data_IF_474322773661
#
_entry.id   IF_474322773661
#
_cell.length_a   1.000
_cell.length_b   1.000
_cell.length_c   1.000
_cell.angle_alpha   90.00
_cell.angle_beta   90.00
_cell.angle_gamma   90.00
#
_symmetry.space_group_name_H-M   'P 1'
#
loop_
_entity.id
_entity.type
_entity.pdbx_description
1 polymer ?
#
# COMPACT_ATOMS: atom_id res chain seq x y z
N UNK A 1 -1.56 -1.72 -6.00
CA UNK A 1 -2.93 -2.55 -6.47
C UNK A 1 -4.12 -1.29 -5.89
N UNK A 2 -5.04 -1.35 -6.70
CA UNK A 2 -6.38 -0.44 -5.76
C UNK A 2 -7.74 -1.12 -5.49
N UNK A 3 -8.39 -1.14 -4.97
CA UNK A 3 -9.52 -1.70 -4.47
C UNK A 3 -10.33 -1.34 -3.64
N UNK A 4 -11.41 -1.65 -3.02
CA UNK A 4 -12.65 -1.18 -2.04
C UNK A 4 -11.65 -2.01 -0.18
N UNK A 5 -12.45 -1.39 0.78
CA UNK A 5 -12.20 -2.48 1.64
C UNK A 5 -12.67 -4.23 1.35
N UNK A 6 -11.83 -4.60 2.10
CA UNK A 6 -12.33 -6.34 1.48
C UNK A 6 -12.22 -7.01 0.23
N UNK A 7 -11.50 -6.13 -0.38
CA UNK A 7 -11.43 -6.76 -1.62
C UNK A 7 -10.78 -8.10 -2.68
N UNK A 8 -9.94 -8.72 -1.37
CA UNK A 8 -8.82 -9.33 -1.56
C UNK A 8 -7.28 -8.80 -1.63
N UNK A 9 -6.96 -7.40 -2.23
CA UNK A 9 -6.03 -6.68 -2.59
C UNK A 9 -4.52 -6.87 -2.00
N UNK A 10 -4.85 -7.13 -0.30
CA UNK A 10 -3.57 -7.53 0.21
C UNK A 10 -3.41 -9.07 -0.12
N UNK A 11 -4.25 -10.48 0.07
CA UNK A 11 -3.71 -11.06 -0.25
C UNK A 11 -2.83 -11.60 -2.00
N UNK A 12 -3.77 -10.12 -2.58
CA UNK A 12 -3.09 -10.48 -4.32
C UNK A 12 -1.62 -9.76 -4.28
N UNK A 13 -1.67 -8.57 -3.63
CA UNK A 13 -0.43 -8.28 -3.36
C UNK A 13 0.58 -8.91 -2.82
N UNK A 14 0.31 -9.59 -1.66
CA UNK A 14 1.67 -10.69 -1.27
C UNK A 14 1.49 -12.06 -2.19
N UNK A 15 0.85 -12.07 -3.02
CA UNK A 15 1.10 -12.91 -3.87
C UNK A 15 2.17 -12.45 -5.76
N UNK A 16 1.62 -11.25 -5.89
CA UNK A 16 2.59 -10.59 -6.36
C UNK A 16 3.88 -10.64 -6.15
N UNK A 17 4.27 -10.58 -4.98
CA UNK A 17 5.05 -10.25 -4.32
C UNK A 17 6.36 -11.62 -3.80
N UNK A 18 5.53 -12.73 -3.79
CA UNK A 18 6.11 -14.11 -3.82
C UNK A 18 6.38 -14.26 -4.92
N UNK A 19 5.62 -13.86 -5.82
CA UNK A 19 6.04 -14.54 -7.57
C UNK A 19 7.06 -14.17 -8.04
N UNK A 20 7.73 -12.88 -7.32
CA UNK A 20 9.16 -12.20 -8.07
C UNK A 20 10.35 -13.30 -7.75
N UNK A 21 9.60 -14.45 -6.79
CA UNK A 21 11.27 -15.42 -6.07
C UNK A 21 12.16 -14.38 -5.18
N UNK A 22 11.88 -13.24 -4.79
CA UNK A 22 12.75 -12.33 -4.28
C UNK A 22 12.66 -12.65 -3.18
N UNK A 23 13.71 -12.30 -1.64
CA UNK A 23 13.38 -12.18 -0.94
C UNK A 23 12.75 -10.70 -0.37
N UNK A 24 11.66 -10.98 0.66
CA UNK A 24 10.44 -9.92 0.83
C UNK A 24 10.60 -9.33 2.03
N UNK A 25 10.46 -8.05 2.07
CA UNK A 25 9.80 -6.55 2.78
C UNK A 25 8.61 -6.01 3.00
N UNK A 26 8.24 -6.29 3.97
CA UNK A 26 6.64 -6.08 4.56
C UNK A 26 7.18 -4.46 4.99
N UNK A 27 6.51 -3.26 4.90
CA UNK A 27 6.18 -2.10 5.42
C UNK A 27 4.85 -1.81 5.52
N UNK A 28 4.40 -1.89 7.14
CA UNK A 28 3.34 -1.73 7.44
C UNK A 28 3.51 -0.30 8.14
N UNK A 29 2.47 0.53 7.21
CA UNK A 29 1.76 1.82 7.61
C UNK A 29 0.96 1.61 8.68
N UNK A 30 -0.22 0.64 9.49
CA UNK A 30 -0.97 0.62 9.80
C UNK A 30 -1.02 0.20 11.61
N UNK A 31 -1.29 1.32 11.65
CA UNK A 31 -1.32 2.00 13.37
C UNK A 31 -2.14 0.27 14.11
N UNK A 32 -1.98 -0.58 15.02
CA UNK A 32 -3.35 -1.41 15.78
C UNK A 32 -3.42 -0.63 16.87
N UNK A 33 -4.32 0.30 17.01
CA UNK A 33 -4.94 0.68 17.69
C UNK A 33 -6.02 -0.07 18.95
N UNK A 34 -6.16 -1.08 18.43
CA UNK A 34 -7.04 -2.43 18.69
C UNK A 34 -6.63 -3.41 18.70
N UNK A 35 -7.44 -4.20 19.84
CA UNK A 35 -6.29 -5.84 19.71
C UNK A 35 -7.17 -6.78 18.70
N UNK A 36 -8.54 -5.93 17.63
CA UNK A 36 -8.41 -7.21 16.73
C UNK A 36 -7.28 -6.60 15.50
N UNK A 37 -7.39 -5.60 15.14
CA UNK A 37 -6.36 -5.07 14.58
C UNK A 37 -4.53 -5.55 14.94
N UNK A 38 -4.37 -5.80 16.11
CA UNK A 38 -2.95 -6.74 16.74
C UNK A 38 -3.20 -8.07 16.62
N UNK A 39 -4.50 -8.76 16.38
CA UNK A 39 -4.45 -10.28 15.97
C UNK A 39 -4.58 -10.43 14.82
N UNK A 40 -5.32 -9.51 14.25
CA UNK A 40 -4.93 -9.84 12.23
C UNK A 40 -3.62 -9.65 11.79
N UNK A 41 -2.88 -8.39 12.13
CA UNK A 41 -1.09 -8.13 12.20
C UNK A 41 -0.72 -9.32 12.19
N UNK A 42 -1.08 -9.63 13.93
CA UNK A 42 -0.28 -11.26 14.11
C UNK A 42 -0.43 -12.25 13.55
N UNK A 43 -1.75 -12.74 13.13
CA UNK A 43 -1.95 -13.68 12.08
C UNK A 43 -1.33 -13.94 10.57
N UNK A 44 -1.53 -12.54 10.05
CA UNK A 44 -0.88 -12.55 8.86
C UNK A 44 0.94 -12.59 9.24
N UNK A 45 1.15 -11.92 9.78
CA UNK A 45 2.99 -12.31 10.21
C UNK A 45 3.16 -13.74 10.18
N UNK A 46 2.67 -14.60 11.28
CA UNK A 46 2.78 -15.98 11.07
C UNK A 46 2.18 -16.67 9.55
N UNK A 47 1.76 -16.50 9.28
CA UNK A 47 0.78 -16.78 7.73
C UNK A 47 2.36 -17.04 6.64
N UNK A 48 3.09 -15.47 6.50
CA UNK A 48 3.80 -15.13 5.49
C UNK A 48 4.93 -15.99 5.57
N UNK A 49 6.14 -17.04 6.44
CA UNK A 49 6.44 -17.68 6.48
C UNK A 49 7.93 -17.12 6.85
N UNK A 50 9.10 -17.59 6.26
CA UNK A 50 10.49 -17.14 7.03
C UNK A 50 11.08 -16.47 5.53
N UNK A 51 11.05 -15.93 4.96
CA UNK A 51 11.79 -15.10 3.96
C UNK A 51 11.03 -13.55 4.12
N UNK A 52 9.80 -13.07 4.93
CA UNK A 52 9.34 -11.66 5.39
C UNK A 52 10.26 -11.37 6.53
N UNK A 53 11.18 -10.29 6.07
CA UNK A 53 11.19 -9.34 7.10
C UNK A 53 10.06 -8.43 7.29
N UNK A 54 9.38 -7.99 7.99
CA UNK A 54 8.54 -6.95 8.49
C UNK A 54 9.19 -5.76 9.09
N UNK A 55 8.34 -4.16 8.77
CA UNK A 55 9.17 -3.15 9.14
C UNK A 55 7.69 -2.92 9.71
N UNK A 56 7.48 -1.69 10.47
CA UNK A 56 6.93 -0.75 11.02
C UNK A 56 7.08 0.37 10.43
N UNK A 57 6.01 1.19 9.74
CA UNK A 57 6.51 2.77 9.34
C UNK A 57 4.99 3.70 9.20
N UNK A 58 4.64 3.54 10.42
CA UNK A 58 3.12 4.19 10.21
C UNK A 58 3.16 6.03 9.65
N UNK A 59 4.19 6.55 9.98
CA UNK A 59 4.67 7.61 9.19
C UNK A 59 6.13 8.07 8.54
N UNK A 60 6.86 7.84 9.06
CA UNK A 60 8.35 7.35 8.36
C UNK A 60 8.83 6.15 6.87
N UNK A 61 7.84 6.10 6.57
CA UNK A 61 7.66 5.20 5.23
C UNK A 61 8.95 5.18 4.08
N UNK A 62 9.38 6.62 4.13
CA UNK A 62 10.23 7.11 3.19
C UNK A 62 11.55 6.58 3.81
N UNK A 63 12.16 6.71 5.20
CA UNK A 63 12.75 6.76 6.03
C UNK A 63 13.19 4.44 5.46
N UNK A 64 12.00 4.10 5.91
CA UNK A 64 11.81 1.98 5.93
C UNK A 64 11.93 2.13 4.12
N UNK A 65 11.58 2.96 3.40
CA UNK A 65 12.16 2.42 1.74
C UNK A 65 13.77 2.41 1.80
N UNK A 66 14.75 3.92 2.19
CA UNK A 66 15.80 3.83 2.50
C UNK A 66 16.41 2.96 3.02
N UNK A 67 15.69 2.22 4.47
CA UNK A 67 16.48 0.84 4.28
C UNK A 67 16.33 -0.65 4.17
N UNK A 68 15.78 -0.18 3.31
CA UNK A 68 14.75 -1.53 2.30
C UNK A 68 16.16 -2.54 1.70
N UNK A 69 16.39 -3.86 1.63
CA UNK A 69 18.02 -3.88 1.21
C UNK A 69 17.70 -4.27 -0.50
N UNK A 70 19.22 -3.97 -1.05
CA UNK A 70 18.93 -3.98 -2.45
C UNK A 70 18.77 -5.55 -2.95
N UNK A 71 18.04 -5.71 -4.30
CA UNK A 71 17.46 -7.18 -4.95
C UNK A 71 16.47 -7.85 -3.71
N UNK A 72 15.47 -6.95 -2.98
CA UNK A 72 14.55 -7.26 -2.35
C UNK A 72 13.21 -6.54 -2.96
N UNK A 73 12.38 -7.45 -3.07
CA UNK A 73 10.52 -6.77 -3.41
C UNK A 73 9.96 -6.29 -2.23
N UNK A 74 9.73 -4.88 -2.10
CA UNK A 74 9.35 -4.50 -0.70
C UNK A 74 7.51 -4.17 -0.94
N UNK A 75 6.57 -4.74 -0.37
CA UNK A 75 5.35 -4.85 -0.20
C UNK A 75 4.59 -3.57 1.10
N UNK A 76 4.38 -2.81 0.59
CA UNK A 76 3.55 -1.74 1.10
C UNK A 76 2.23 -1.90 1.19
N UNK A 77 1.46 -2.06 2.84
CA UNK A 77 0.32 -1.88 3.16
C UNK A 77 -0.16 -1.08 4.29
N UNK A 78 -1.01 0.14 3.98
CA UNK A 78 -1.28 0.19 2.84
C UNK A 78 -1.22 2.08 3.02
N UNK A 79 -0.97 2.47 1.96
CA UNK A 79 -1.00 3.50 1.81
C UNK A 79 -1.70 4.90 2.01
N UNK A 80 -2.64 4.03 2.05
CA UNK A 80 -4.38 4.61 3.20
C UNK A 80 -4.05 5.00 4.41
N UNK A 81 -3.17 3.85 5.04
CA UNK A 81 -3.21 4.26 6.62
C UNK A 81 -1.69 5.04 6.66
N UNK A 82 -1.24 5.56 5.82
CA UNK A 82 0.26 6.30 5.85
C UNK A 82 -0.37 7.84 5.52
N UNK A 83 -1.36 7.41 5.02
CA UNK A 83 -2.38 9.05 4.24
C UNK A 83 -2.97 9.57 6.13
N UNK A 84 -3.77 8.55 6.30
CA UNK A 84 -4.54 8.72 7.13
C UNK A 84 -3.88 9.27 8.43
N UNK A 85 -2.77 8.44 8.44
CA UNK A 85 -1.51 8.64 10.01
C UNK A 85 -1.50 10.13 9.91
N UNK A 86 -0.77 10.67 8.76
CA UNK A 86 -0.65 11.92 8.41
C UNK A 86 -1.40 13.33 8.72
N UNK A 87 -2.75 12.81 8.12
CA UNK A 87 -3.85 13.72 8.33
C UNK A 87 -4.21 14.05 9.23
N UNK A 88 -3.85 13.40 10.30
CA UNK A 88 -4.32 12.76 11.97
C UNK A 88 -3.05 13.61 12.74
N UNK A 89 -1.98 13.57 12.32
CA UNK A 89 -0.72 13.49 12.80
C UNK A 89 -0.76 15.33 12.09
N UNK A 90 -1.45 16.33 11.10
CA UNK A 90 -1.52 17.24 11.35
C UNK A 90 -0.18 18.03 10.19
N UNK A 91 0.05 16.83 9.74
CA UNK A 91 1.54 16.72 8.58
C UNK A 91 1.20 17.83 7.20
N UNK A 92 2.64 18.29 6.72
CA UNK A 92 2.08 18.63 4.95
C UNK A 92 1.71 17.28 4.36
N UNK A 93 0.60 16.96 4.13
CA UNK A 93 0.24 15.86 2.89
C UNK A 93 0.64 16.03 1.75
N UNK A 94 0.88 17.47 0.76
CA UNK A 94 1.27 17.50 -0.36
C UNK A 94 2.87 17.47 -0.37
N UNK A 95 3.98 17.81 1.21
CA UNK A 95 4.58 18.12 1.29
C UNK A 95 5.18 15.92 1.25
N UNK A 96 4.44 15.43 1.89
CA UNK A 96 4.89 13.87 2.40
C UNK A 96 4.42 13.17 1.42
N UNK A 97 3.54 13.45 0.40
CA UNK A 97 3.27 12.62 -1.08
C UNK A 97 4.43 12.83 -2.20
N UNK A 98 5.26 14.45 -1.70
CA UNK A 98 5.85 14.39 -2.86
C UNK A 98 7.27 13.44 -2.66
N UNK A 99 7.62 13.57 -0.85
CA UNK A 99 8.76 12.95 -0.26
C UNK A 99 8.55 11.08 -0.92
N UNK A 100 7.54 10.55 -0.51
CA UNK A 100 7.62 9.14 -0.74
C UNK A 100 7.37 9.38 -2.15
N UNK A 101 6.85 9.84 -3.26
CA UNK A 101 6.79 9.67 -4.36
C UNK A 101 8.20 9.75 -4.98
N UNK A 102 9.11 10.39 -4.95
CA UNK A 102 10.87 10.55 -4.76
C UNK A 102 11.17 9.46 -4.13
N UNK A 103 11.04 8.59 -3.27
CA UNK A 103 11.87 7.88 -2.50
C UNK A 103 11.58 6.61 -3.15
N UNK A 104 9.79 6.29 -4.02
CA UNK A 104 10.02 5.33 -4.71
C UNK A 104 10.73 4.94 -6.05
N UNK A 105 10.90 6.02 -6.42
CA UNK A 105 11.51 6.23 -7.21
C UNK A 105 13.49 5.44 -7.54
N UNK A 106 13.99 5.46 -6.29
CA UNK A 106 15.44 5.47 -5.38
C UNK A 106 14.93 3.59 -5.14
N UNK A 107 14.09 2.86 -5.04
CA UNK A 107 14.25 1.77 -4.73
C UNK A 107 15.01 0.87 -5.56
N UNK A 108 15.75 0.04 -4.61
CA UNK A 108 16.89 -0.90 -5.97
C UNK A 108 16.23 -2.36 -6.15
N UNK A 109 14.68 -1.98 -6.26
CA UNK A 109 14.20 -3.76 -6.24
C UNK A 109 12.79 -3.02 -6.76
N UNK A 110 11.46 -4.36 -6.54
CA UNK A 110 10.10 -3.98 -7.02
C UNK A 110 9.39 -3.71 -6.16
N UNK A 111 8.98 -2.75 -6.39
CA UNK A 111 7.87 -2.28 -5.00
C UNK A 111 6.36 -2.29 -5.23
N UNK A 112 5.53 -3.12 -4.59
CA UNK A 112 4.41 -3.13 -4.46
C UNK A 112 3.54 -2.51 -3.49
N UNK A 113 2.49 -1.45 -3.69
CA UNK A 113 1.89 -0.78 -3.29
C UNK A 113 0.32 -1.05 -3.13
N UNK A 114 0.06 -1.28 -1.99
CA UNK A 114 -1.43 -1.23 -1.58
C UNK A 114 -2.02 -0.12 -1.14
N UNK A 115 -3.27 0.19 -1.98
CA UNK A 115 -4.10 1.33 -1.68
C UNK A 115 -4.91 1.26 -1.25
N UNK A 116 -6.56 1.83 -0.99
CA UNK A 116 -7.63 1.84 -0.65
C UNK A 116 -8.54 2.59 -2.11
N UNK A 117 -9.94 2.87 -2.94
CA UNK A 117 -10.37 3.48 -3.63
C UNK A 117 -11.06 4.01 -2.71
N UNK A 118 -11.65 4.63 -2.62
CA UNK A 118 -12.43 5.64 -1.67
C UNK A 118 -13.27 6.87 -2.21
N UNK A 119 -13.37 7.31 -3.18
CA UNK A 119 -13.80 7.99 -4.03
C UNK A 119 -15.03 7.31 -4.58
N UNK A 120 -15.46 6.33 -4.64
CA UNK A 120 -16.70 5.32 -5.67
C UNK A 120 -17.62 5.86 -4.57
N UNK A 121 -18.10 6.13 -3.26
CA UNK A 121 -18.79 6.06 -2.59
C UNK A 121 -19.67 7.92 -2.25
N UNK A 122 -20.17 8.00 -1.53
CA UNK A 122 -21.25 9.78 -1.15
C UNK A 122 -20.17 10.18 -0.53
N UNK A 123 -20.32 11.70 -1.14
CA UNK A 123 -19.85 12.97 0.05
C UNK A 123 -19.46 13.09 1.03
N UNK A 124 -18.16 12.42 2.37
CA UNK A 124 -18.58 12.62 3.75
C UNK A 124 -19.32 14.30 4.11
N UNK A 125 -19.88 13.95 4.98
CA UNK A 125 -21.07 15.09 5.72
C UNK A 125 -19.09 16.17 6.32
N UNK A 126 -18.79 15.46 7.25
CA UNK A 126 -17.60 16.17 7.28
C UNK A 126 -16.37 16.63 6.93
N UNK A 127 -15.62 17.82 7.57
CA UNK A 127 -14.89 18.41 6.49
C UNK A 127 -13.37 17.58 6.44
N UNK A 128 -13.25 16.62 7.56
CA UNK A 128 -11.76 15.61 7.41
C UNK A 128 -12.36 14.89 6.66
N UNK A 129 -13.48 14.17 6.21
CA UNK A 129 -13.34 13.11 5.65
C UNK A 129 -13.48 13.42 4.03
N UNK A 130 -14.11 14.66 3.88
CA UNK A 130 -13.69 15.06 2.16
C UNK A 130 -12.29 15.88 2.41
N UNK A 131 -11.65 16.29 2.99
CA UNK A 131 -10.31 16.26 2.63
C UNK A 131 -9.49 15.12 2.81
N UNK A 132 -9.52 14.05 3.36
CA UNK A 132 -9.01 12.19 3.45
C UNK A 132 -9.27 11.72 2.17
N UNK A 133 -10.31 11.87 1.50
CA UNK A 133 -11.41 11.78 0.00
C UNK A 133 -10.24 12.53 -0.44
N UNK A 134 -10.78 13.71 -1.11
CA UNK A 134 -9.50 13.83 -1.82
C UNK A 134 -8.05 13.89 -1.87
N UNK A 135 -7.12 13.45 -0.61
CA UNK A 135 -5.96 13.42 -0.92
C UNK A 135 -5.49 12.30 -1.17
N UNK A 136 -6.69 10.82 -0.60
CA UNK A 136 -6.54 9.72 -0.97
C UNK A 136 -6.17 9.66 -2.82
N UNK A 137 -7.18 10.19 -3.55
CA UNK A 137 -7.48 10.48 -4.56
C UNK A 137 -6.09 10.80 -5.18
N UNK A 138 -5.79 11.91 -4.75
CA UNK A 138 -4.77 12.67 -5.38
C UNK A 138 -3.58 11.63 -5.38
N UNK A 139 -2.98 10.91 -3.89
CA UNK A 139 -2.00 10.59 -4.22
C UNK A 139 -1.90 8.76 -4.57
N UNK A 140 -3.22 8.37 -4.91
CA UNK A 140 -3.65 7.18 -5.80
C UNK A 140 -3.43 7.50 -7.41
N UNK A 141 -3.56 8.77 -7.84
CA UNK A 141 -3.15 9.41 -8.83
C UNK A 141 -2.32 9.24 -9.47
N UNK A 142 -1.27 10.30 -8.27
CA UNK A 142 0.42 10.10 -8.44
C UNK A 142 1.42 8.74 -8.25
N UNK A 143 0.96 8.14 -7.73
CA UNK A 143 1.84 6.31 -7.23
C UNK A 143 1.44 6.08 -8.78
N UNK A 144 -0.03 6.04 -8.95
CA UNK A 144 -0.60 5.22 -10.33
C UNK A 144 0.12 6.15 -11.57
N UNK A 145 0.41 7.04 -11.71
CA UNK A 145 1.45 7.91 -13.20
C UNK A 145 2.64 7.40 -13.07
N UNK A 146 3.42 6.74 -11.64
CA UNK A 146 4.79 6.59 -12.18
C UNK A 146 4.60 5.09 -12.21
N UNK A 147 3.82 4.20 -11.85
CA UNK A 147 3.74 2.88 -11.33
C UNK A 147 3.73 1.89 -12.68
N UNK A 148 4.52 1.08 -12.81
CA UNK A 148 4.57 0.57 -14.51
C UNK A 148 3.07 -0.43 -14.81
N UNK A 149 2.77 -1.13 -13.57
CA UNK A 149 1.26 -1.88 -13.74
C UNK A 149 0.73 -1.38 -12.52
N UNK A 150 -0.87 -1.05 -12.53
CA UNK A 150 -1.88 -0.57 -11.27
C UNK A 150 -2.86 -1.86 -12.28
N UNK A 151 -3.10 -2.28 -11.14
CA UNK A 151 -4.42 -3.26 -10.84
C UNK A 151 -5.76 -2.99 -9.59
N UNK A 152 -6.92 -3.31 -10.26
CA UNK A 152 -7.52 -2.71 -9.47
C UNK A 152 -8.20 -4.21 -9.11
N UNK A 153 -9.23 -4.24 -8.14
CA UNK A 153 -9.03 -5.65 -7.08
C UNK A 153 -11.14 -5.66 -6.74
N UNK A 154 -11.27 -6.26 -7.42
CA UNK A 154 -12.65 -5.90 -6.80
C UNK A 154 -13.55 -7.68 -6.48
N UNK A 155 -13.69 -7.69 -5.50
CA UNK A 155 -14.45 -9.54 -5.00
C UNK A 155 -13.54 -10.27 -5.20
N UNK A 156 -12.29 -10.02 -4.80
CA UNK A 156 -11.27 -11.11 -5.09
C UNK A 156 -10.82 -11.16 -6.51
N UNK A 157 -11.21 -10.44 -7.29
CA UNK A 157 -10.80 -10.85 -8.92
C UNK A 157 -10.08 -9.73 -9.55
N UNK A 158 -9.03 -9.44 -9.84
CA UNK A 158 -8.03 -8.45 -10.64
C UNK A 158 -8.14 -7.63 -12.17
N UNK A 159 -8.17 -6.90 -12.32
CA UNK A 159 -8.44 -6.09 -13.61
C UNK A 159 -7.07 -4.90 -13.78
N UNK A 160 -6.55 -4.93 -15.03
CA UNK A 160 -5.97 -4.07 -15.22
C UNK A 160 -6.29 -2.62 -15.39
N UNK A 161 -5.66 -1.21 -14.77
CA UNK A 161 -6.03 -0.15 -15.19
C UNK A 161 -4.76 0.37 -15.88
N UNK A 162 -3.62 -0.16 -15.54
CA UNK A 162 -2.41 -0.01 -16.59
C UNK A 162 -1.34 -1.16 -16.97
N UNK A 163 -1.17 -1.37 -17.93
CA UNK A 163 -0.07 -2.58 -18.16
C UNK A 163 -0.28 -3.65 -18.11
N UNK A 164 0.13 -4.63 -18.66
CA UNK A 164 -0.16 -6.23 -18.63
C UNK A 164 -0.63 -6.81 -16.95
N UNK A 165 -1.57 -7.56 -17.19
CA UNK A 165 -1.77 -8.57 -15.71
C UNK A 165 -0.40 -9.64 -15.72
N UNK A 166 -0.32 -10.08 -14.56
CA UNK A 166 0.57 -11.46 -14.82
C UNK A 166 -0.31 -12.49 -14.67
N UNK A 167 0.03 -13.74 -15.72
CA UNK A 167 -0.82 -14.82 -16.32
C UNK A 167 -1.16 -15.47 -14.85
N UNK A 168 -0.25 -15.26 -13.80
CA UNK A 168 -0.58 -15.97 -12.80
C UNK A 168 -1.44 -15.49 -11.91
N UNK A 169 -1.97 -14.40 -12.21
CA UNK A 169 -2.46 -13.66 -11.12
C UNK A 169 -3.96 -13.32 -11.86
N UNK A 170 -4.13 -13.75 -13.47
CA UNK A 170 -5.49 -13.50 -14.02
C UNK A 170 -6.56 -14.31 -13.81
N UNK A 171 -6.82 -15.03 -12.70
CA UNK A 171 -7.81 -16.28 -12.32
C UNK A 171 -8.20 -16.17 -11.63
#
# INVERSE_FOLDING_TARGET
MLGGAGSGKSDLAERLAVLTGLPRVYLATAEAYDDEMRAKVAAHRASRGPDWSTQEAPLDLVGALAQAPAGHVVLIDCLTMLLSNHLLAGSDLAGESARLLGALRDVAGPVVAVSNEVGQGIVPDNALGRRFRTAQGRLNRDIAAQSALVIGVMAGLPFALKGPLPEEIAQ
#
